data_IF_739139974898
#
_entry.id   IF_739139974898
#
_cell.length_a   1.000
_cell.length_b   1.000
_cell.length_c   1.000
_cell.angle_alpha   90.00
_cell.angle_beta   90.00
_cell.angle_gamma   90.00
#
_symmetry.space_group_name_H-M   'P 1'
#
loop_
_entity.id
_entity.type
_entity.pdbx_description
1 polymer ?
#
# COMPACT_ATOMS: atom_id res chain seq x y z
N UNK A 1 -7.47 -17.31 42.89
CA UNK A 1 -7.59 -17.21 41.70
C UNK A 1 -7.80 -18.51 41.04
N UNK A 2 -6.41 -18.60 41.06
CA UNK A 2 -6.40 -20.48 40.86
C UNK A 2 -7.06 -21.59 40.85
N UNK A 3 -7.69 -21.66 41.78
CA UNK A 3 -8.40 -22.45 42.35
C UNK A 3 -9.52 -22.39 42.70
N UNK A 4 -10.55 -20.99 41.60
CA UNK A 4 -11.31 -20.95 41.19
C UNK A 4 -11.62 -21.66 39.54
N UNK A 5 -10.59 -20.92 38.93
CA UNK A 5 -10.41 -21.28 37.48
C UNK A 5 -10.98 -22.54 37.60
N UNK A 6 -9.92 -23.32 37.85
CA UNK A 6 -9.62 -25.10 37.91
C UNK A 6 -11.02 -25.52 38.21
N UNK A 7 -11.99 -24.70 39.27
CA UNK A 7 -12.81 -25.67 39.60
C UNK A 7 -14.17 -25.34 38.41
N UNK A 8 -14.48 -24.17 38.15
CA UNK A 8 -15.35 -23.50 36.87
C UNK A 8 -14.81 -24.41 35.73
N UNK A 9 -13.73 -25.06 35.06
CA UNK A 9 -13.16 -25.61 33.86
C UNK A 9 -13.62 -27.10 34.31
N UNK A 10 -13.77 -27.59 35.67
CA UNK A 10 -14.33 -28.71 35.76
C UNK A 10 -15.82 -29.54 36.14
N UNK A 11 -16.30 -28.24 36.43
CA UNK A 11 -17.93 -28.01 35.83
C UNK A 11 -18.32 -28.04 34.83
N UNK A 12 -17.67 -27.08 33.86
CA UNK A 12 -17.78 -27.28 32.13
C UNK A 12 -17.64 -28.76 31.92
N UNK A 13 -16.11 -29.56 32.25
CA UNK A 13 -15.62 -30.35 31.42
C UNK A 13 -17.02 -31.75 32.17
N UNK A 14 -17.62 -31.39 33.05
CA UNK A 14 -18.87 -32.42 34.15
C UNK A 14 -20.36 -31.89 33.46
N UNK A 15 -20.42 -31.09 32.35
CA UNK A 15 -21.53 -30.52 32.02
C UNK A 15 -22.45 -30.31 32.54
N UNK A 16 -22.35 -29.65 34.26
CA UNK A 16 -22.65 -28.83 35.66
C UNK A 16 -23.38 -27.98 35.28
N UNK A 17 -22.93 -27.65 34.60
CA UNK A 17 -23.35 -25.61 34.35
C UNK A 17 -23.20 -26.02 32.42
N UNK A 18 -23.33 -25.07 31.94
CA UNK A 18 -23.29 -24.39 30.40
C UNK A 18 -21.87 -23.21 30.53
N UNK A 19 -21.25 -23.78 29.07
CA UNK A 19 -19.88 -22.70 29.18
C UNK A 19 -20.27 -21.63 29.47
N UNK A 20 -21.87 -21.14 28.24
CA UNK A 20 -22.25 -19.98 28.26
C UNK A 20 -22.92 -19.05 30.12
N UNK A 21 -23.24 -19.89 31.16
CA UNK A 21 -22.91 -19.59 32.62
C UNK A 21 -22.45 -19.00 32.96
N UNK A 22 -20.98 -20.42 33.11
CA UNK A 22 -19.67 -20.11 33.07
C UNK A 22 -19.17 -18.76 33.13
N UNK A 23 -19.61 -18.48 31.88
CA UNK A 23 -18.64 -17.51 31.31
C UNK A 23 -19.62 -15.74 31.93
N UNK A 24 -20.31 -15.84 32.41
CA UNK A 24 -21.09 -14.83 32.68
C UNK A 24 -20.95 -14.53 34.20
N UNK A 25 -20.65 -15.51 34.75
CA UNK A 25 -20.26 -15.65 36.76
C UNK A 25 -19.12 -15.25 36.34
N UNK A 26 -17.76 -15.57 35.79
CA UNK A 26 -16.25 -15.73 35.73
C UNK A 26 -15.73 -14.63 36.31
N UNK A 27 -15.14 -14.66 37.02
CA UNK A 27 -14.31 -12.81 37.63
C UNK A 27 -13.04 -13.27 36.07
N UNK A 28 -12.59 -14.09 35.94
CA UNK A 28 -11.50 -14.01 35.11
C UNK A 28 -11.88 -15.13 33.66
N UNK A 29 -12.46 -14.00 32.75
CA UNK A 29 -12.92 -15.15 31.89
C UNK A 29 -11.91 -15.72 30.63
N UNK A 30 -10.92 -14.61 30.97
CA UNK A 30 -9.42 -15.02 29.96
C UNK A 30 -8.80 -16.08 30.26
N UNK A 31 -8.54 -15.96 31.51
CA UNK A 31 -7.82 -17.19 32.10
C UNK A 31 -8.74 -18.61 32.33
N UNK A 32 -10.51 -18.33 32.37
CA UNK A 32 -11.14 -19.37 32.13
C UNK A 32 -11.18 -20.23 31.03
N UNK A 33 -11.45 -19.17 29.68
CA UNK A 33 -11.09 -19.82 28.24
C UNK A 33 -9.90 -20.23 27.93
N UNK A 34 -8.60 -19.54 28.39
CA UNK A 34 -7.59 -20.54 28.43
C UNK A 34 -6.68 -22.10 28.52
N UNK A 35 -7.32 -21.79 29.78
CA UNK A 35 -7.30 -23.07 30.78
C UNK A 35 -8.17 -24.14 30.41
N UNK A 36 -9.86 -23.83 29.91
CA UNK A 36 -10.59 -24.19 29.35
C UNK A 36 -9.97 -25.31 27.85
N UNK A 37 -9.67 -24.33 27.12
CA UNK A 37 -9.23 -24.65 25.95
C UNK A 37 -8.05 -25.38 26.04
N UNK A 38 -6.67 -25.15 26.79
CA UNK A 38 -5.53 -25.94 26.90
C UNK A 38 -6.00 -27.36 27.28
N UNK A 39 -6.84 -27.91 28.14
CA UNK A 39 -7.60 -29.03 28.73
C UNK A 39 -8.10 -29.88 27.77
N UNK A 40 -9.03 -29.08 27.01
CA UNK A 40 -10.17 -29.48 26.14
C UNK A 40 -9.88 -29.66 24.59
N UNK A 41 -8.63 -29.80 23.90
CA UNK A 41 -7.84 -28.71 22.75
C UNK A 41 -8.75 -29.95 21.35
N UNK A 42 -9.05 -31.19 21.85
CA UNK A 42 -9.89 -31.78 20.71
C UNK A 42 -11.27 -31.52 20.09
N UNK A 43 -11.96 -30.56 21.06
CA UNK A 43 -13.58 -30.32 21.07
C UNK A 43 -13.82 -29.13 20.35
N UNK A 44 -14.91 -29.65 19.61
CA UNK A 44 -15.19 -28.42 18.52
C UNK A 44 -16.47 -27.45 19.96
N UNK A 45 -16.08 -26.25 19.61
CA UNK A 45 -17.18 -25.58 20.94
C UNK A 45 -17.74 -24.80 20.40
N UNK A 46 -18.67 -25.05 19.48
CA UNK A 46 -19.72 -24.13 18.67
C UNK A 46 -20.10 -22.83 19.88
N UNK A 47 -20.15 -23.08 20.96
CA UNK A 47 -21.23 -22.34 21.94
C UNK A 47 -20.39 -21.02 22.39
N UNK A 48 -19.39 -21.70 22.24
CA UNK A 48 -17.88 -20.04 22.23
C UNK A 48 -17.85 -18.72 21.14
N UNK A 49 -18.54 -19.15 20.11
CA UNK A 49 -18.97 -18.45 18.74
C UNK A 49 -20.14 -17.82 19.16
N UNK A 50 -21.55 -18.17 19.88
CA UNK A 50 -22.58 -17.62 20.30
C UNK A 50 -22.44 -16.96 21.55
N UNK A 51 -21.53 -16.86 21.97
CA UNK A 51 -21.04 -15.84 23.32
C UNK A 51 -19.88 -14.67 22.87
N UNK A 52 -19.78 -14.69 21.15
CA UNK A 52 -18.14 -14.50 20.84
C UNK A 52 -18.02 -12.64 21.15
N UNK A 53 -19.49 -12.12 20.50
CA UNK A 53 -19.99 -10.89 20.67
C UNK A 53 -20.37 -10.06 21.96
N UNK A 54 -20.57 -10.96 22.98
CA UNK A 54 -21.05 -10.72 24.63
C UNK A 54 -19.68 -11.03 25.28
N UNK A 55 -18.21 -11.26 24.59
CA UNK A 55 -17.03 -11.19 25.01
C UNK A 55 -16.14 -10.13 25.18
N UNK A 56 -15.48 -9.70 26.51
CA UNK A 56 -14.31 -8.37 26.54
C UNK A 56 -13.62 -8.77 25.27
N UNK A 57 -12.73 -7.47 24.77
CA UNK A 57 -11.78 -7.44 23.62
C UNK A 57 -10.85 -8.58 23.67
N UNK A 58 -10.12 -8.44 25.20
CA UNK A 58 -9.23 -9.66 25.35
C UNK A 58 -9.42 -10.80 25.43
N UNK A 59 -10.69 -11.24 25.48
CA UNK A 59 -10.98 -12.91 25.95
C UNK A 59 -11.78 -13.18 24.31
N UNK A 60 -12.00 -11.99 23.62
CA UNK A 60 -12.45 -12.75 22.03
C UNK A 60 -11.05 -12.98 21.45
N UNK A 61 -9.91 -12.52 21.79
CA UNK A 61 -8.75 -12.72 20.81
C UNK A 61 -8.13 -13.63 21.48
N UNK A 62 -7.94 -13.87 22.87
CA UNK A 62 -7.81 -15.20 23.33
C UNK A 62 -8.66 -16.29 22.52
N UNK A 63 -9.78 -16.15 22.39
CA UNK A 63 -10.67 -17.42 21.62
C UNK A 63 -10.27 -17.65 20.10
N UNK A 64 -10.08 -16.41 19.90
CA UNK A 64 -9.47 -16.15 18.40
C UNK A 64 -8.05 -16.73 17.76
N UNK A 65 -6.89 -16.94 18.56
CA UNK A 65 -5.65 -17.21 18.73
C UNK A 65 -5.64 -18.60 18.61
N UNK A 66 -6.81 -19.33 20.10
CA UNK A 66 -6.41 -20.38 20.56
C UNK A 66 -7.14 -21.47 19.50
N UNK A 67 -8.31 -20.65 18.82
CA UNK A 67 -9.44 -21.80 17.73
C UNK A 67 -9.25 -21.36 16.26
N UNK A 68 -8.18 -20.79 16.08
CA UNK A 68 -7.64 -20.59 14.69
C UNK A 68 -7.62 -21.99 13.75
N UNK A 69 -6.40 -23.29 14.66
CA UNK A 69 -6.54 -23.83 14.34
C UNK A 69 -7.65 -25.10 14.17
N UNK A 70 -9.28 -24.82 14.79
CA UNK A 70 -10.13 -25.78 14.68
C UNK A 70 -11.31 -25.06 14.11
N UNK A 71 -11.49 -23.93 13.96
CA UNK A 71 -12.34 -23.04 12.48
C UNK A 71 -11.80 -22.87 11.18
N UNK A 72 -11.77 -23.93 10.55
CA UNK A 72 -11.75 -23.25 9.40
C UNK A 72 -12.68 -22.65 8.12
N UNK A 73 -13.37 -21.82 8.89
CA UNK A 73 -14.26 -20.38 8.41
C UNK A 73 -13.80 -19.18 7.91
N UNK A 74 -13.89 -19.14 6.71
CA UNK A 74 -12.98 -17.83 5.63
C UNK A 74 -14.33 -16.51 6.18
N UNK A 75 -15.81 -17.18 6.29
CA UNK A 75 -16.40 -15.95 6.76
C UNK A 75 -16.12 -15.47 8.29
N UNK A 76 -15.94 -16.68 9.05
CA UNK A 76 -15.45 -15.58 10.33
C UNK A 76 -13.94 -15.11 10.20
N UNK A 77 -12.88 -15.22 9.76
CA UNK A 77 -11.74 -14.84 9.56
C UNK A 77 -12.21 -13.57 9.20
N UNK A 78 -13.10 -13.68 7.83
CA UNK A 78 -13.51 -11.82 7.23
C UNK A 78 -14.22 -10.80 8.33
N UNK A 79 -15.11 -11.83 9.35
CA UNK A 79 -15.87 -10.97 10.24
C UNK A 79 -14.53 -10.76 11.68
N UNK A 80 -13.69 -11.20 11.49
CA UNK A 80 -13.17 -10.83 12.51
C UNK A 80 -12.10 -9.87 12.10
N UNK A 81 -11.71 -9.92 10.79
CA UNK A 81 -10.74 -8.62 10.79
C UNK A 81 -11.92 -7.55 10.32
N UNK A 82 -12.89 -7.41 9.88
CA UNK A 82 -13.73 -6.32 9.80
C UNK A 82 -14.21 -5.41 11.08
N UNK A 83 -14.74 -6.58 12.03
CA UNK A 83 -14.63 -5.79 13.70
C UNK A 83 -13.74 -5.33 13.91
N UNK A 84 -12.60 -5.83 14.40
CA UNK A 84 -11.35 -4.95 15.45
C UNK A 84 -10.64 -4.55 14.03
N UNK A 85 -10.11 -5.04 13.10
CA UNK A 85 -9.16 -3.80 12.37
C UNK A 85 -9.85 -3.18 11.34
N UNK A 86 -11.27 -2.98 11.49
CA UNK A 86 -11.91 -1.84 9.83
C UNK A 86 -12.79 -1.06 11.29
N UNK A 87 -13.07 -1.60 11.80
CA UNK A 87 -14.41 -1.00 12.49
C UNK A 87 -13.75 -0.18 14.04
N UNK A 88 -13.04 -1.68 14.53
CA UNK A 88 -12.45 -0.89 15.91
C UNK A 88 -11.00 -0.27 15.86
N UNK A 89 -10.35 -0.92 15.19
CA UNK A 89 -9.27 0.03 14.73
C UNK A 89 -8.17 -0.09 16.11
N UNK A 90 -8.46 -1.36 16.86
CA UNK A 90 -7.30 -1.50 17.98
C UNK A 90 -6.08 -2.10 18.00
N UNK A 91 -5.23 -2.12 18.71
CA UNK A 91 -3.75 -2.37 18.84
C UNK A 91 -4.08 -3.91 18.96
N UNK A 92 -5.53 -4.52 19.37
CA UNK A 92 -5.68 -5.74 18.83
C UNK A 92 -5.33 -6.63 17.38
N UNK A 93 -5.59 -5.45 16.71
CA UNK A 93 -5.51 -6.06 14.94
C UNK A 93 -4.46 -6.70 14.44
N UNK A 94 -3.16 -6.09 15.46
CA UNK A 94 -1.86 -6.83 15.38
C UNK A 94 -1.72 -8.15 15.50
N UNK A 95 -2.30 -8.82 16.83
CA UNK A 95 -2.63 -10.08 17.18
C UNK A 95 -3.22 -10.95 16.50
N UNK A 96 -4.54 -10.30 15.68
CA UNK A 96 -5.23 -10.91 14.88
C UNK A 96 -5.39 -10.67 13.60
N UNK A 97 -3.81 -10.27 12.90
CA UNK A 97 -3.56 -10.36 11.55
C UNK A 97 -2.36 -11.46 11.72
N UNK A 98 -1.90 -11.64 12.61
CA UNK A 98 -0.76 -12.55 12.73
C UNK A 98 -1.37 -13.95 13.20
N UNK A 99 -2.78 -13.68 13.74
CA UNK A 99 -3.20 -15.47 13.82
C UNK A 99 -4.17 -15.70 12.79
N UNK A 100 -3.91 -14.85 11.56
CA UNK A 100 -4.83 -15.44 10.23
C UNK A 100 -4.39 -16.52 10.13
N UNK A 101 -5.39 -17.54 9.23
CA UNK A 101 -4.50 -18.87 8.53
C UNK A 101 -4.74 -18.60 7.19
N UNK A 102 -5.81 -17.62 6.80
CA UNK A 102 -5.55 -17.35 5.34
C UNK A 102 -5.00 -15.81 5.18
N UNK A 103 -4.10 -15.86 4.37
CA UNK A 103 -3.08 -14.74 3.69
C UNK A 103 -3.80 -13.78 2.60
N UNK A 104 -4.93 -14.51 2.15
CA UNK A 104 -5.78 -14.37 0.91
C UNK A 104 -6.91 -13.43 1.45
N UNK A 105 -7.38 -13.87 2.40
CA UNK A 105 -8.72 -12.83 3.53
C UNK A 105 -8.15 -11.76 3.32
N UNK A 106 -7.03 -12.03 3.92
CA UNK A 106 -6.07 -10.70 5.07
C UNK A 106 -5.82 -9.82 3.96
N UNK A 107 -4.78 -9.95 2.90
CA UNK A 107 -4.55 -9.43 2.20
C UNK A 107 -5.99 -8.50 1.31
N UNK A 108 -6.90 -9.10 0.99
CA UNK A 108 -8.02 -8.48 0.40
C UNK A 108 -8.79 -7.77 0.98
N UNK A 109 -8.83 -7.68 2.41
CA UNK A 109 -9.32 -6.55 2.97
C UNK A 109 -8.64 -5.62 3.44
N UNK A 110 -7.51 -6.05 4.55
CA UNK A 110 -6.60 -4.54 4.55
C UNK A 110 -6.19 -3.76 3.04
N UNK A 111 -5.75 -4.29 1.96
CA UNK A 111 -6.01 -3.57 0.86
C UNK A 111 -7.12 -3.29 0.20
N UNK A 112 -8.01 -3.54 0.18
CA UNK A 112 -9.57 -2.60 -0.01
C UNK A 112 -9.52 -1.82 0.68
N UNK A 113 -9.66 -1.84 1.90
CA UNK A 113 -9.99 -0.59 2.72
C UNK A 113 -8.91 0.35 2.05
N UNK A 114 -7.52 -0.27 2.12
CA UNK A 114 -6.30 0.68 1.89
C UNK A 114 -6.36 1.92 0.59
N UNK A 115 -7.38 0.86 -0.19
CA UNK A 115 -7.46 1.58 -1.54
C UNK A 115 -8.66 2.74 -1.37
N UNK A 116 -9.87 2.41 -0.38
CA UNK A 116 -10.56 3.72 -0.13
C UNK A 116 -10.10 4.88 0.16
N UNK A 117 -11.01 5.67 -0.49
CA UNK A 117 -10.96 7.14 -0.96
C UNK A 117 -11.30 8.11 0.66
N UNK A 118 -11.98 7.74 1.34
CA UNK A 118 -12.81 8.24 2.41
C UNK A 118 -12.04 8.01 3.69
N UNK A 119 -10.62 7.49 4.14
CA UNK A 119 -10.68 7.51 5.31
C UNK A 119 -9.39 8.31 5.88
N UNK A 120 -9.60 9.11 6.62
CA UNK A 120 -8.86 10.10 7.61
C UNK A 120 -7.17 9.43 7.62
N UNK A 121 -6.72 10.92 8.06
CA UNK A 121 -5.04 10.20 7.68
C UNK A 121 -4.88 9.09 8.83
N UNK A 122 -5.16 9.41 9.91
CA UNK A 122 -5.18 8.46 11.10
C UNK A 122 -5.22 6.77 10.95
N UNK A 123 -6.45 6.59 10.48
CA UNK A 123 -6.95 5.51 10.18
C UNK A 123 -6.07 5.06 8.86
N UNK A 124 -5.40 5.94 7.97
CA UNK A 124 -4.93 5.30 7.11
C UNK A 124 -3.74 4.76 7.58
N UNK A 125 -3.18 5.73 8.47
CA UNK A 125 -1.57 5.15 9.24
C UNK A 125 -1.86 4.14 9.93
N UNK A 126 -3.27 3.62 10.58
CA UNK A 126 -3.29 2.28 11.18
C UNK A 126 -3.18 1.22 9.95
N UNK A 127 -3.92 1.88 8.86
CA UNK A 127 -4.09 0.45 8.18
C UNK A 127 -2.66 0.53 7.39
N UNK A 128 -1.51 1.14 7.08
CA UNK A 128 -0.58 1.27 6.66
C UNK A 128 0.61 0.62 8.11
N UNK A 129 0.20 0.31 9.14
CA UNK A 129 0.71 -0.34 10.41
C UNK A 129 0.06 -1.95 9.88
N UNK A 130 -1.04 -2.06 9.73
CA UNK A 130 -1.64 -3.39 9.76
C UNK A 130 -1.01 -4.07 8.07
N UNK A 131 -1.09 -3.52 7.25
CA UNK A 131 -0.73 -4.22 5.76
C UNK A 131 0.97 -4.33 6.00
N UNK A 132 1.97 -3.33 7.21
CA UNK A 132 2.86 -3.95 7.28
C UNK A 132 3.36 -5.09 7.89
N UNK A 133 2.34 -5.32 8.91
CA UNK A 133 2.64 -6.36 9.09
C UNK A 133 2.46 -7.57 8.71
N UNK A 134 1.45 -7.45 8.40
CA UNK A 134 0.52 -8.41 7.46
C UNK A 134 1.96 -8.80 6.22
N UNK A 135 2.73 -8.10 5.65
CA UNK A 135 3.83 -8.16 4.43
C UNK A 135 4.58 -8.83 5.52
N UNK A 136 5.03 -9.00 6.48
CA UNK A 136 6.48 -9.32 7.64
C UNK A 136 5.73 -10.72 8.02
N UNK A 137 4.15 -11.13 8.16
CA UNK A 137 4.10 -12.26 9.23
C UNK A 137 3.40 -13.37 7.82
N UNK A 138 3.01 -12.83 7.12
CA UNK A 138 2.14 -13.65 5.85
C UNK A 138 3.11 -13.35 4.34
N UNK A 139 3.09 -14.90 3.67
CA UNK A 139 3.13 -14.55 1.97
C UNK A 139 1.96 -13.91 1.39
N UNK A 140 2.32 -13.44 0.41
CA UNK A 140 1.39 -12.48 -0.29
C UNK A 140 1.46 -13.20 -1.93
N UNK A 141 0.42 -13.76 -2.22
CA UNK A 141 0.04 -13.78 -3.48
C UNK A 141 -0.31 -12.86 -4.94
N UNK A 142 -0.20 -13.61 -6.38
CA UNK A 142 0.13 -12.45 -7.30
C UNK A 142 -1.40 -11.49 -6.79
N UNK A 143 -2.24 -12.64 -7.38
CA UNK A 143 -3.71 -11.14 -7.41
C UNK A 143 -3.86 -10.36 -5.93
N UNK A 144 -3.19 -10.50 -4.51
CA UNK A 144 -3.27 -9.69 -3.45
C UNK A 144 -1.90 -8.06 -3.37
N UNK A 145 -1.21 -9.22 -4.49
CA UNK A 145 -0.84 -7.83 -4.64
C UNK A 145 -0.95 -6.96 -5.36
N UNK A 146 -1.53 -7.19 -6.58
CA UNK A 146 -2.47 -6.66 -7.51
C UNK A 146 -3.24 -5.42 -6.97
N UNK A 147 -3.77 -5.91 -5.90
CA UNK A 147 -5.30 -4.96 -5.30
C UNK A 147 -4.24 -3.79 -4.38
N UNK A 148 -2.86 -4.62 -3.86
CA UNK A 148 -2.28 -3.76 -2.82
C UNK A 148 -1.71 -2.91 -3.52
N UNK A 149 -1.13 -2.98 -5.17
CA UNK A 149 0.02 -2.25 -5.84
C UNK A 149 -1.20 -1.53 -6.20
N UNK A 150 -2.60 -1.68 -6.07
CA UNK A 150 -3.49 -0.42 -6.55
C UNK A 150 -3.82 0.51 -5.26
N UNK A 151 -3.58 -0.08 -3.70
CA UNK A 151 -3.93 0.94 -2.99
C UNK A 151 -2.43 2.20 -2.84
N UNK A 152 -1.12 1.66 -2.93
CA UNK A 152 0.03 2.40 -3.36
C UNK A 152 -0.36 3.10 -4.17
N UNK A 153 -0.51 2.91 -5.43
CA UNK A 153 -0.36 3.35 -6.72
C UNK A 153 -2.26 5.22 -6.41
N UNK A 154 -2.44 4.29 -5.48
CA UNK A 154 -3.67 5.85 -5.28
C UNK A 154 -3.47 6.90 -4.65
N UNK A 155 -2.52 6.26 -3.13
CA UNK A 155 -1.62 7.28 -2.41
C UNK A 155 -0.29 8.20 -3.17
N UNK A 156 -0.07 7.34 -4.22
CA UNK A 156 0.96 8.33 -4.84
C UNK A 156 0.53 9.24 -5.60
N UNK A 157 -0.68 9.32 -5.46
CA UNK A 157 -1.78 10.07 -7.17
C UNK A 157 -2.34 10.62 -5.76
N UNK A 158 -2.47 10.99 -4.27
CA UNK A 158 -3.57 11.78 -3.78
C UNK A 158 -3.22 13.10 -3.49
N UNK A 159 -1.89 13.50 -3.39
CA UNK A 159 -1.11 14.71 -3.71
C UNK A 159 -0.97 15.32 -1.90
N UNK A 160 -1.33 14.48 -1.10
CA UNK A 160 -1.39 15.18 0.29
C UNK A 160 -0.06 14.09 0.67
N UNK A 161 1.06 14.65 1.37
CA UNK A 161 2.24 14.59 1.61
C UNK A 161 2.20 12.98 2.57
N UNK A 162 1.17 12.69 3.60
CA UNK A 162 1.29 11.92 4.31
C UNK A 162 0.70 10.73 4.02
N UNK A 163 -0.41 10.58 3.31
CA UNK A 163 -1.05 9.52 2.28
C UNK A 163 0.17 9.15 1.19
N UNK A 164 0.98 9.97 0.72
CA UNK A 164 2.56 9.56 -0.40
C UNK A 164 3.35 8.68 0.48
N UNK A 165 3.76 9.22 1.67
CA UNK A 165 4.42 8.71 2.81
C UNK A 165 4.19 7.10 3.18
N UNK A 166 2.58 7.14 3.63
CA UNK A 166 2.02 6.03 3.99
C UNK A 166 2.48 4.93 2.22
N UNK A 167 1.88 4.96 0.95
CA UNK A 167 2.00 4.74 0.17
C UNK A 167 3.42 4.15 -0.44
N UNK A 168 4.36 5.15 0.38
CA UNK A 168 5.80 4.58 0.23
C UNK A 168 6.18 3.67 0.84
N UNK A 169 6.11 3.83 2.50
CA UNK A 169 5.92 2.38 3.45
C UNK A 169 5.86 0.96 2.63
N UNK A 170 4.79 1.28 2.93
CA UNK A 170 4.05 -0.09 2.01
C UNK A 170 4.55 -0.48 0.89
N UNK A 171 5.26 0.11 0.29
CA UNK A 171 5.72 -0.05 -1.60
C UNK A 171 7.02 -0.58 -1.24
N UNK A 172 7.96 -0.31 -0.09
CA UNK A 172 9.37 0.15 0.70
C UNK A 172 9.27 -1.76 1.08
N UNK A 173 7.79 -2.17 1.63
CA UNK A 173 7.99 -3.41 2.82
C UNK A 173 7.68 -4.48 1.68
N UNK A 174 6.99 -4.41 0.87
CA UNK A 174 6.31 -4.90 -0.28
C UNK A 174 7.43 -5.14 -1.58
N UNK A 175 8.05 -4.56 -1.70
CA UNK A 175 9.54 -4.50 -2.73
C UNK A 175 10.87 -4.65 -2.02
N UNK A 176 10.77 -4.49 -0.57
CA UNK A 176 11.88 -4.88 0.14
C UNK A 176 13.15 -4.10 -0.95
N UNK A 177 12.77 -2.58 -0.64
CA UNK A 177 13.58 -1.34 -1.10
C UNK A 177 13.70 -0.11 0.55
N UNK A 178 15.10 0.41 -0.17
CA UNK A 178 15.06 1.55 0.75
C UNK A 178 14.99 3.02 -0.28
N UNK A 179 14.52 3.04 -1.26
CA UNK A 179 14.80 4.06 -2.88
C UNK A 179 13.77 4.71 -2.08
N UNK A 180 12.80 4.86 -1.41
CA UNK A 180 12.20 6.33 -0.66
C UNK A 180 12.75 6.80 0.34
N UNK A 181 13.63 8.43 0.39
CA UNK A 181 13.38 9.08 1.69
C UNK A 181 12.81 9.61 1.87
N UNK A 182 12.21 9.12 2.85
CA UNK A 182 10.92 9.65 3.85
C UNK A 182 11.45 9.45 5.05
N UNK A 183 11.12 10.72 6.02
CA UNK A 183 11.57 11.08 7.14
C UNK A 183 10.23 10.57 7.98
N UNK A 184 9.46 10.08 7.53
CA UNK A 184 8.83 8.77 8.41
C UNK A 184 8.78 7.07 7.94
N UNK A 185 10.07 7.22 7.03
CA UNK A 185 10.42 5.89 6.99
C UNK A 185 11.42 5.82 8.28
N UNK A 186 11.57 6.85 9.44
CA UNK A 186 12.13 6.35 11.10
C UNK A 186 11.17 5.96 11.75
N UNK A 187 9.94 6.45 10.94
CA UNK A 187 8.52 6.53 11.82
C UNK A 187 8.11 4.45 11.48
N UNK A 188 8.17 4.42 9.91
CA UNK A 188 8.05 3.05 9.84
C UNK A 188 8.97 1.80 9.93
N UNK A 189 10.48 2.05 9.96
CA UNK A 189 11.54 1.80 11.10
C UNK A 189 11.01 1.11 12.42
N UNK A 190 10.26 2.50 12.87
CA UNK A 190 10.39 2.24 14.63
C UNK A 190 8.91 1.32 14.66
N UNK A 191 8.36 1.64 13.55
CA UNK A 191 6.79 0.81 13.48
C UNK A 191 7.52 -0.83 13.63
N UNK A 192 7.95 -0.83 12.41
CA UNK A 192 8.64 -2.43 12.39
C UNK A 192 9.86 -2.59 13.66
N UNK A 193 9.87 -2.04 14.19
CA UNK A 193 10.84 -2.27 15.81
C UNK A 193 10.10 -2.18 16.97
N UNK A 194 8.92 -1.69 17.10
CA UNK A 194 7.92 -1.53 18.17
C UNK A 194 6.92 -2.65 17.82
N UNK A 195 6.32 -3.45 16.51
CA UNK A 195 6.22 -4.60 16.38
C UNK A 195 6.87 -5.66 17.77
N UNK A 196 6.43 -6.06 18.65
CA UNK A 196 6.38 -7.04 19.85
C UNK A 196 7.11 -8.19 18.99
N UNK A 197 8.29 -8.60 19.48
CA UNK A 197 9.27 -9.68 19.30
C UNK A 197 8.49 -11.12 19.29
N UNK A 198 7.50 -11.16 19.79
CA UNK A 198 6.81 -12.13 19.78
C UNK A 198 5.66 -12.62 18.70
N UNK A 199 5.26 -11.21 18.14
CA UNK A 199 4.48 -11.09 16.96
C UNK A 199 5.27 -11.90 15.69
N UNK A 200 6.49 -11.55 15.37
CA UNK A 200 7.94 -11.94 14.65
C UNK A 200 7.49 -13.56 14.45
N UNK A 201 7.39 -13.94 13.30
CA UNK A 201 7.77 -15.07 13.14
C UNK A 201 9.40 -15.05 13.20
N UNK A 202 10.09 -16.80 13.80
CA UNK A 202 11.37 -16.91 14.42
C UNK A 202 12.19 -17.16 13.40
N UNK A 203 11.85 -17.64 12.11
CA UNK A 203 11.93 -17.61 11.26
C UNK A 203 11.54 -17.18 9.88
N UNK A 204 12.73 -15.74 9.66
CA UNK A 204 13.73 -15.64 8.60
C UNK A 204 14.32 -14.27 8.77
N UNK A 205 15.81 -14.83 8.81
CA UNK A 205 16.81 -14.26 8.69
C UNK A 205 16.82 -13.10 7.35
N UNK A 206 16.13 -12.65 7.00
CA UNK A 206 16.17 -11.41 5.88
C UNK A 206 16.38 -10.28 7.07
N UNK A 207 17.71 -9.95 7.02
CA UNK A 207 18.44 -8.63 7.85
C UNK A 207 17.94 -7.38 6.97
N UNK A 208 17.22 -7.02 7.31
CA UNK A 208 16.92 -5.54 6.94
C UNK A 208 18.23 -5.11 6.98
N UNK A 209 19.31 -4.60 5.93
CA UNK A 209 20.19 -3.52 6.36
C UNK A 209 19.73 -2.49 6.56
N UNK A 210 20.76 -2.04 7.96
CA UNK A 210 20.78 -1.02 8.78
C UNK A 210 20.49 -0.12 7.82
N UNK A 211 19.58 1.19 7.50
CA UNK A 211 19.52 2.25 6.33
C UNK A 211 20.73 3.25 6.65
N UNK A 212 21.26 3.34 7.60
CA UNK A 212 22.24 4.21 8.44
C UNK A 212 23.63 3.55 7.24
N UNK A 213 23.60 2.30 7.11
CA UNK A 213 25.16 2.10 6.82
C UNK A 213 25.46 2.02 5.16
N UNK A 214 24.82 3.03 4.08
CA UNK A 214 25.42 2.75 2.40
C UNK A 214 25.22 4.16 2.45
N UNK A 215 24.54 5.00 3.21
CA UNK A 215 24.97 6.67 2.42
C UNK A 215 25.80 7.61 3.06
N UNK A 216 26.88 7.75 2.43
CA UNK A 216 28.40 8.75 2.13
C UNK A 216 28.19 9.91 1.13
N UNK A 217 27.16 9.41 0.68
CA UNK A 217 27.37 10.29 -1.12
C UNK A 217 26.00 11.17 -1.39
N UNK A 218 25.42 11.63 -0.39
CA UNK A 218 23.80 12.58 -0.81
C UNK A 218 23.68 13.32 -0.24
N UNK A 219 23.99 14.83 -0.47
CA UNK A 219 23.82 15.96 0.15
C UNK A 219 21.80 16.23 0.14
N UNK A 220 21.76 16.06 1.52
CA UNK A 220 19.83 15.86 1.98
C UNK A 220 19.43 17.88 1.64
N UNK A 221 18.30 17.89 1.27
CA UNK A 221 17.74 18.79 1.08
C UNK A 221 17.00 19.00 2.35
N UNK A 222 16.93 19.48 3.36
CA UNK A 222 16.10 19.15 4.36
C UNK A 222 14.48 20.28 3.79
N UNK A 223 13.41 19.51 3.75
CA UNK A 223 12.38 19.90 3.65
C UNK A 223 11.94 20.52 5.00
N UNK A 224 12.29 22.48 5.35
CA UNK A 224 11.40 22.71 6.26
C UNK A 224 10.33 22.98 6.59
N UNK A 225 9.80 21.81 7.41
CA UNK A 225 8.70 21.71 8.21
C UNK A 225 7.54 22.62 8.46
N UNK A 226 7.76 24.37 7.76
CA UNK A 226 7.04 25.30 7.99
C UNK A 226 6.10 25.21 6.94
N UNK A 227 4.92 24.49 6.39
CA UNK A 227 4.43 25.31 5.48
C UNK A 227 3.75 26.50 4.95
N UNK A 228 4.21 27.35 4.83
CA UNK A 228 4.08 28.69 3.85
C UNK A 228 3.64 28.14 2.90
N UNK A 229 1.82 28.26 2.84
CA UNK A 229 1.09 28.34 1.97
C UNK A 229 1.09 29.32 0.91
N UNK A 230 1.57 29.54 0.08
CA UNK A 230 2.27 30.27 -0.88
C UNK A 230 1.12 30.70 -1.70
N UNK A 231 0.82 31.80 -1.81
CA UNK A 231 -0.26 32.27 -2.70
C UNK A 231 -0.11 32.09 -4.01
N UNK A 232 1.60 32.08 -4.36
CA UNK A 232 2.32 32.37 -5.64
C UNK A 232 1.88 30.95 -6.63
N UNK A 233 1.48 31.27 -7.73
CA UNK A 233 1.15 30.37 -8.83
C UNK A 233 1.85 30.33 -9.89
N UNK A 234 2.96 29.64 -10.52
CA UNK A 234 3.37 29.64 -11.96
C UNK A 234 2.55 29.90 -12.96
N UNK A 235 2.54 30.71 -14.06
CA UNK A 235 1.65 31.92 -15.10
C UNK A 235 2.11 30.70 -16.04
N UNK A 236 3.16 30.01 -16.34
CA UNK A 236 3.85 29.07 -17.99
C UNK A 236 4.46 28.01 -17.51
N UNK A 237 4.33 27.35 -17.93
CA UNK A 237 5.07 26.02 -18.22
C UNK A 237 6.92 25.86 -17.97
N UNK A 238 7.25 26.85 -18.81
CA UNK A 238 8.55 27.01 -18.85
C UNK A 238 9.12 27.68 -17.52
N UNK A 239 8.32 28.20 -17.15
CA UNK A 239 8.66 28.70 -15.90
C UNK A 239 9.01 28.38 -14.39
N UNK A 240 7.95 27.49 -14.87
CA UNK A 240 7.83 26.06 -13.45
C UNK A 240 9.28 25.44 -14.12
N UNK A 241 8.95 25.04 -14.90
CA UNK A 241 10.48 24.32 -15.47
C UNK A 241 12.22 24.94 -14.88
N UNK A 242 11.69 25.61 -15.24
CA UNK A 242 13.02 26.47 -14.94
C UNK A 242 13.43 26.71 -13.59
N UNK A 243 11.74 27.09 -12.32
CA UNK A 243 12.45 27.02 -11.25
C UNK A 243 12.69 25.83 -10.64
N UNK A 244 11.89 24.81 -11.00
CA UNK A 244 12.20 23.50 -10.37
C UNK A 244 13.94 22.97 -10.70
N UNK A 245 14.53 23.23 -11.77
CA UNK A 245 15.89 23.19 -12.29
C UNK A 245 16.69 23.99 -11.24
N UNK A 246 16.65 25.25 -11.31
CA UNK A 246 17.42 26.06 -10.56
C UNK A 246 17.32 25.63 -8.79
N UNK A 247 16.19 25.02 -7.87
CA UNK A 247 16.12 24.68 -7.08
C UNK A 247 16.34 25.71 -5.97
N UNK A 248 16.35 27.15 -5.93
CA UNK A 248 16.69 28.21 -5.45
C UNK A 248 15.48 28.70 -4.52
N UNK A 249 14.56 28.20 -4.92
CA UNK A 249 12.84 28.76 -4.26
C UNK A 249 12.28 27.51 -3.75
N UNK A 250 12.43 26.65 -2.47
CA UNK A 250 11.40 25.64 -2.51
C UNK A 250 10.22 25.59 -2.06
N UNK A 251 9.65 27.12 -1.45
CA UNK A 251 8.48 27.19 -1.58
C UNK A 251 7.42 27.11 -2.81
N UNK A 252 8.25 28.07 -3.85
CA UNK A 252 7.60 27.83 -4.87
C UNK A 252 7.63 26.26 -5.81
N UNK A 253 8.71 25.94 -5.67
CA UNK A 253 9.02 24.99 -6.23
C UNK A 253 7.71 23.48 -6.24
N UNK A 254 7.16 23.55 -4.87
CA UNK A 254 6.27 22.41 -4.66
C UNK A 254 4.79 23.27 -5.11
N UNK A 255 4.12 24.51 -5.28
CA UNK A 255 3.43 25.12 -6.07
C UNK A 255 3.79 24.84 -7.46
N UNK A 256 4.84 24.83 -8.09
CA UNK A 256 5.72 24.38 -9.48
C UNK A 256 5.08 22.94 -9.66
N UNK A 257 5.32 21.73 -8.96
CA UNK A 257 4.85 20.52 -9.12
C UNK A 257 3.13 20.54 -9.07
N UNK A 258 2.49 21.30 -7.75
CA UNK A 258 1.30 20.78 -7.70
C UNK A 258 0.20 21.72 -8.73
N UNK A 259 0.48 22.61 -9.47
CA UNK A 259 0.35 23.21 -10.77
C UNK A 259 0.46 22.44 -11.93
N UNK A 260 1.56 21.89 -11.74
CA UNK A 260 2.01 21.29 -13.19
C UNK A 260 0.96 20.62 -14.10
N UNK A 261 0.56 20.17 -14.00
CA UNK A 261 -0.55 19.18 -15.20
C UNK A 261 -1.23 20.46 -16.00
N UNK A 262 -1.96 21.08 -14.65
CA UNK A 262 -2.79 22.37 -15.20
C UNK A 262 -1.74 23.21 -16.38
N UNK A 263 -0.73 23.64 -16.15
CA UNK A 263 0.49 24.52 -17.03
C UNK A 263 0.90 24.03 -18.28
N UNK A 264 0.89 21.90 -18.12
CA UNK A 264 1.38 21.15 -19.34
C UNK A 264 -0.18 21.49 -20.16
N UNK A 265 -1.37 21.19 -19.54
CA UNK A 265 -2.45 21.21 -20.22
C UNK A 265 -3.04 22.68 -21.01
N UNK A 266 -2.38 23.70 -20.55
CA UNK A 266 -2.23 24.94 -21.28
C UNK A 266 -1.28 25.57 -21.92
N UNK A 267 0.09 24.17 -22.23
CA UNK A 267 0.81 24.72 -23.07
C UNK A 267 0.29 24.33 -24.55
N UNK A 268 1.30 25.13 -24.89
CA UNK A 268 0.88 25.50 -26.92
C UNK A 268 1.49 23.78 -27.17
N UNK A 269 1.03 23.14 -28.49
CA UNK A 269 1.77 22.22 -28.88
C UNK A 269 3.20 22.46 -29.01
N UNK A 270 3.20 23.63 -30.20
CA UNK A 270 5.24 23.92 -30.63
C UNK A 270 6.05 24.16 -28.96
N UNK A 271 5.18 24.51 -28.22
CA UNK A 271 5.82 24.75 -26.63
C UNK A 271 6.68 23.17 -25.81
N UNK A 272 5.30 22.12 -26.12
CA UNK A 272 5.80 21.27 -25.92
C UNK A 272 6.80 20.05 -26.43
N UNK A 273 6.40 20.64 -27.81
CA UNK A 273 7.43 20.05 -28.81
C UNK A 273 8.77 20.07 -28.53
N UNK A 274 9.44 21.42 -28.16
CA UNK A 274 10.48 21.88 -27.94
C UNK A 274 11.00 21.87 -26.28
N UNK A 275 9.96 21.92 -25.33
CA UNK A 275 10.61 21.80 -23.72
C UNK A 275 9.83 20.63 -23.47
N UNK A 276 9.82 19.63 -23.77
CA UNK A 276 8.62 18.28 -22.80
C UNK A 276 9.59 16.96 -22.76
N UNK A 277 11.05 16.93 -23.28
CA UNK A 277 12.28 16.28 -23.16
C UNK A 277 13.18 17.00 -22.04
N UNK A 278 13.00 18.31 -21.56
CA UNK A 278 13.59 18.78 -20.73
C UNK A 278 12.55 19.34 -19.56
N UNK A 279 11.49 19.35 -19.50
CA UNK A 279 10.57 19.18 -18.68
C UNK A 279 11.02 18.21 -17.79
N UNK A 280 10.85 16.89 -18.53
CA UNK A 280 10.53 15.50 -18.20
C UNK A 280 12.21 15.04 -17.65
N UNK A 281 13.12 15.20 -17.37
CA UNK A 281 14.63 15.19 -17.17
C UNK A 281 14.57 16.18 -16.00
N UNK A 282 14.01 17.23 -15.93
CA UNK A 282 14.15 17.67 -14.88
C UNK A 282 13.06 17.43 -13.37
N UNK A 283 11.89 17.19 -13.91
CA UNK A 283 11.08 16.33 -13.07
C UNK A 283 11.43 15.00 -12.56
N UNK A 284 12.20 14.47 -13.25
CA UNK A 284 12.54 12.89 -12.94
C UNK A 284 13.74 13.18 -11.89
N UNK A 285 15.02 14.00 -12.10
CA UNK A 285 16.15 14.78 -11.85
C UNK A 285 15.85 14.99 -10.39
N UNK A 286 14.76 15.96 -10.10
CA UNK A 286 14.59 16.38 -8.79
C UNK A 286 14.15 15.89 -7.70
N UNK A 287 14.90 15.93 -6.63
CA UNK A 287 15.06 15.25 -5.72
C UNK A 287 13.90 15.59 -4.31
N UNK A 288 12.70 15.16 -4.20
CA UNK A 288 11.59 15.71 -3.71
C UNK A 288 10.29 16.15 -4.29
N UNK A 289 9.28 15.86 -3.44
CA UNK A 289 7.82 16.38 -3.89
C UNK A 289 7.40 15.21 -5.36
N UNK A 290 7.60 14.11 -4.22
CA UNK A 290 7.27 12.37 -5.22
C UNK A 290 5.91 12.55 -5.18
N UNK A 291 4.94 13.06 -3.85
CA UNK A 291 3.44 12.95 -3.95
C UNK A 291 3.05 13.79 -5.14
N UNK A 292 4.05 14.67 -5.57
CA UNK A 292 2.90 15.46 -6.56
C UNK A 292 3.57 14.94 -8.07
N UNK A 293 4.43 14.32 -8.21
CA UNK A 293 5.81 13.63 -9.58
C UNK A 293 4.84 12.67 -10.54
N UNK A 294 4.15 11.47 -9.91
CA UNK A 294 3.51 11.01 -10.59
C UNK A 294 2.65 11.64 -11.72
N UNK A 295 1.59 12.48 -10.49
CA UNK A 295 0.93 13.24 -11.70
C UNK A 295 1.31 14.75 -12.62
N UNK A 296 2.11 15.00 -12.16
CA UNK A 296 3.33 16.07 -13.17
C UNK A 296 3.90 14.81 -14.32
N UNK A 297 4.35 13.98 -14.18
CA UNK A 297 4.44 13.01 -15.23
C UNK A 297 4.07 12.26 -16.31
N UNK A 298 2.98 12.08 -15.72
CA UNK A 298 1.75 11.71 -16.56
C UNK A 298 1.21 12.53 -16.81
N UNK A 299 0.96 13.80 -16.63
CA UNK A 299 0.06 14.97 -17.70
C UNK A 299 1.36 15.27 -18.67
N UNK A 300 2.19 15.39 -18.01
CA UNK A 300 3.27 15.57 -19.43
C UNK A 300 3.58 15.09 -20.13
N UNK A 301 3.67 13.61 -20.18
CA UNK A 301 3.43 12.38 -20.91
C UNK A 301 2.52 12.25 -22.02
N UNK A 302 1.81 12.91 -21.42
CA UNK A 302 -0.23 12.38 -21.94
C UNK A 302 -0.02 13.59 -23.06
N UNK A 303 0.20 14.75 -22.45
CA UNK A 303 0.21 16.19 -23.71
C UNK A 303 0.85 16.15 -24.63
N UNK A 304 2.46 15.08 -24.11
CA UNK A 304 3.57 15.50 -25.04
C UNK A 304 3.90 13.77 -25.77
N UNK A 305 2.76 13.14 -26.03
CA UNK A 305 2.78 11.77 -25.73
C UNK A 305 3.83 11.20 -27.21
N UNK A 306 3.17 12.23 -28.78
CA UNK A 306 4.00 12.26 -29.68
C UNK A 306 5.57 12.32 -29.92
N UNK A 307 6.08 13.32 -29.04
CA UNK A 307 7.10 13.95 -29.18
C UNK A 307 8.34 13.18 -28.04
N UNK A 308 7.35 12.10 -26.83
CA UNK A 308 8.10 12.11 -25.73
C UNK A 308 7.73 10.80 -25.36
N UNK A 309 7.05 9.66 -25.71
CA UNK A 309 6.79 8.16 -25.29
C UNK A 309 8.09 7.20 -25.95
N UNK A 310 8.75 7.66 -26.88
CA UNK A 310 9.54 6.71 -27.51
C UNK A 310 11.05 6.79 -26.74
N UNK A 311 11.18 7.88 -26.06
CA UNK A 311 12.37 8.35 -25.49
C UNK A 311 12.40 7.86 -23.65
N UNK A 312 11.22 8.24 -23.21
CA UNK A 312 10.83 7.03 -22.12
C UNK A 312 10.96 6.08 -21.94
N UNK A 313 10.02 5.26 -22.82
CA UNK A 313 10.31 3.79 -22.95
C UNK A 313 11.57 3.67 -23.14
N UNK A 314 12.38 4.23 -23.78
CA UNK A 314 13.59 3.28 -23.72
C UNK A 314 14.05 4.47 -22.10
N UNK A 315 14.22 5.04 -21.73
CA UNK A 315 14.77 5.33 -20.24
C UNK A 315 14.24 4.73 -19.27
N UNK A 316 13.20 4.03 -19.31
CA UNK A 316 12.86 3.22 -18.16
C UNK A 316 13.23 1.60 -18.36
N UNK A 317 13.53 1.18 -19.37
CA UNK A 317 13.88 -0.02 -20.11
C UNK A 317 15.24 -0.25 -19.85
N UNK A 318 16.13 1.18 -20.29
CA UNK A 318 17.39 1.26 -20.30
C UNK A 318 18.30 1.22 -19.12
N UNK A 319 19.42 1.63 -18.64
CA UNK A 319 19.87 1.36 -17.46
C UNK A 319 19.84 3.66 -17.25
N UNK A 320 19.45 3.80 -17.85
CA UNK A 320 19.09 5.54 -17.48
C UNK A 320 18.62 6.40 -16.24
N UNK A 321 17.84 5.37 -15.63
CA UNK A 321 17.19 5.86 -14.87
C UNK A 321 17.11 4.59 -13.43
N UNK A 322 17.53 5.35 -11.84
CA UNK A 322 17.40 4.60 -11.22
C UNK A 322 16.36 3.65 -10.78
N UNK A 323 16.14 3.53 -9.83
CA UNK A 323 15.15 2.43 -9.12
C UNK A 323 13.94 3.06 -8.94
N UNK A 324 14.51 4.24 -7.80
CA UNK A 324 13.65 5.14 -7.61
C UNK A 324 12.46 5.90 -8.75
N UNK A 325 12.93 6.22 -9.57
CA UNK A 325 13.08 6.89 -10.83
C UNK A 325 11.73 5.94 -11.35
N UNK A 326 12.20 4.89 -12.01
CA UNK A 326 11.46 3.63 -12.75
C UNK A 326 10.36 3.23 -12.27
N UNK A 327 10.07 3.47 -10.61
CA UNK A 327 9.12 3.28 -9.92
C UNK A 327 8.13 4.04 -10.37
N UNK A 328 8.63 5.23 -9.57
CA UNK A 328 7.41 6.53 -10.27
C UNK A 328 6.79 6.45 -11.33
N UNK A 329 7.68 6.24 -12.38
CA UNK A 329 7.43 6.18 -13.37
C UNK A 329 6.38 4.85 -14.38
N UNK A 330 6.59 3.62 -13.39
CA UNK A 330 6.09 3.02 -13.36
C UNK A 330 4.41 3.28 -13.23
N UNK A 331 4.32 4.09 -12.09
CA UNK A 331 2.74 4.80 -11.49
C UNK A 331 2.61 5.36 -12.75
N UNK A 332 3.34 6.51 -13.29
CA UNK A 332 2.71 7.30 -14.19
C UNK A 332 2.42 6.51 -15.21
N UNK A 333 2.41 5.71 -15.57
CA UNK A 333 2.31 4.67 -17.12
C UNK A 333 1.24 4.20 -16.32
N UNK A 334 0.89 3.80 -15.43
CA UNK A 334 -0.34 2.84 -15.00
C UNK A 334 -1.42 4.28 -15.05
N UNK A 335 -1.45 5.07 -14.36
CA UNK A 335 -2.12 6.01 -14.19
C UNK A 335 -2.91 6.64 -15.86
N UNK A 336 -1.62 6.49 -17.06
CA UNK A 336 -2.04 6.84 -18.45
C UNK A 336 -3.22 5.65 -18.70
N UNK A 337 -2.56 4.58 -18.32
CA UNK A 337 -3.04 3.44 -19.12
C UNK A 337 -4.77 3.49 -18.56
N UNK A 338 -4.92 3.56 -17.41
CA UNK A 338 -6.47 3.69 -16.20
C UNK A 338 -6.64 4.79 -17.01
N UNK A 339 -6.74 6.35 -16.73
CA UNK A 339 -7.37 7.48 -17.25
C UNK A 339 -7.27 7.91 -18.29
N UNK A 340 -6.13 7.68 -18.95
CA UNK A 340 -5.88 8.51 -20.40
C UNK A 340 -6.42 7.96 -21.64
N UNK A 341 -6.38 8.77 -22.83
CA UNK A 341 -6.99 8.33 -23.90
C UNK A 341 -6.67 7.02 -24.56
N UNK A 342 -7.45 6.33 -25.26
CA UNK A 342 -7.95 4.73 -25.22
C UNK A 342 -6.30 4.54 -26.48
N UNK A 343 -6.53 5.64 -27.22
CA UNK A 343 -5.71 6.20 -28.63
C UNK A 343 -4.02 6.18 -27.65
N UNK A 344 -3.57 6.23 -26.74
CA UNK A 344 -2.65 6.44 -26.09
C UNK A 344 -1.86 5.55 -24.97
N UNK A 345 -3.11 4.94 -24.21
CA UNK A 345 -3.35 3.62 -23.01
C UNK A 345 -2.39 2.49 -23.93
N UNK A 346 -3.30 2.25 -25.10
CA UNK A 346 -3.32 0.81 -25.75
C UNK A 346 -2.23 0.49 -26.34
N UNK A 347 -1.47 2.03 -27.42
CA UNK A 347 -0.08 1.26 -27.63
C UNK A 347 1.06 1.51 -26.93
N UNK A 348 0.81 2.34 -25.57
CA UNK A 348 1.99 2.42 -24.33
C UNK A 348 1.30 1.03 -23.69
N UNK A 349 0.79 0.47 -23.53
CA UNK A 349 0.67 -0.80 -22.23
C UNK A 349 1.24 -1.64 -23.56
N UNK A 350 0.80 -1.70 -25.14
CA UNK A 350 1.50 -2.54 -25.78
C UNK A 350 2.70 -2.42 -25.71
N UNK A 351 3.85 -1.61 -25.80
CA UNK A 351 4.88 -1.26 -26.06
C UNK A 351 5.36 -1.60 -24.63
N UNK A 352 4.59 -1.36 -23.50
CA UNK A 352 5.26 -1.57 -22.41
C UNK A 352 5.44 -3.22 -22.10
N UNK A 353 4.24 -3.95 -22.52
CA UNK A 353 4.25 -5.31 -22.41
C UNK A 353 5.41 -6.19 -23.81
N UNK A 354 5.98 -5.93 -24.71
CA UNK A 354 6.20 -5.99 -25.59
C UNK A 354 8.06 -6.20 -24.89
N UNK A 355 8.24 -4.90 -24.32
CA UNK A 355 9.68 -4.78 -23.65
C UNK A 355 9.95 -5.55 -22.30
N UNK A 356 9.15 -5.60 -21.57
CA UNK A 356 9.29 -6.58 -20.44
C UNK A 356 8.93 -7.47 -20.65
N UNK A 357 8.84 -8.44 -21.49
CA UNK A 357 9.12 -9.80 -22.41
C UNK A 357 10.31 -10.12 -23.10
N UNK A 358 10.87 -8.97 -23.56
CA UNK A 358 12.10 -9.24 -24.09
C UNK A 358 13.51 -9.10 -22.93
N UNK A 359 12.99 -8.62 -21.88
CA UNK A 359 14.31 -8.16 -20.76
C UNK A 359 13.69 -8.72 -19.75
N UNK A 360 12.83 -9.60 -19.71
CA UNK A 360 12.31 -10.81 -18.70
C UNK A 360 12.80 -11.05 -17.68
N UNK A 361 14.29 -11.38 -17.55
CA UNK A 361 15.32 -11.95 -17.16
C UNK A 361 16.56 -10.84 -16.55
N UNK A 362 16.34 -9.73 -16.65
CA UNK A 362 17.16 -8.73 -16.45
C UNK A 362 16.08 -7.41 -15.18
N UNK A 363 15.02 -7.51 -15.73
CA UNK A 363 14.30 -6.83 -14.45
C UNK A 363 13.96 -7.20 -13.12
N UNK A 364 14.58 -6.68 -12.25
CA UNK A 364 15.05 -6.51 -11.40
C UNK A 364 13.39 -6.89 -10.39
N UNK A 365 13.17 -8.17 -9.55
CA UNK A 365 11.62 -8.37 -9.11
C UNK A 365 11.01 -7.81 -8.39
N UNK A 366 11.28 -6.57 -8.14
CA UNK A 366 10.26 -5.67 -7.67
C UNK A 366 9.77 -4.60 -8.83
N UNK A 367 10.57 -4.21 -9.27
CA UNK A 367 9.99 -3.66 -11.14
C UNK A 367 9.04 -4.91 -11.59
N UNK A 368 9.77 -6.21 -11.82
CA UNK A 368 8.32 -7.33 -12.53
C UNK A 368 6.86 -7.12 -11.68
N UNK A 369 7.34 -7.04 -10.86
CA UNK A 369 5.41 -6.89 -9.65
C UNK A 369 5.13 -5.44 -10.12
N UNK A 370 5.57 -4.54 -10.16
CA UNK A 370 4.62 -2.99 -10.57
C UNK A 370 4.61 -3.28 -12.25
N UNK A 371 5.37 -3.50 -13.18
CA UNK A 371 4.86 -3.68 -14.50
C UNK A 371 4.19 -4.66 -14.24
N UNK A 372 3.67 -5.84 -13.81
CA UNK A 372 2.45 -6.96 -13.83
C UNK A 372 1.42 -6.50 -13.86
N UNK A 373 1.57 -5.27 -12.46
CA UNK A 373 -0.27 -4.69 -12.16
C UNK A 373 -0.30 -3.97 -13.21
N UNK A 374 0.60 -3.19 -13.83
CA UNK A 374 0.41 -2.30 -14.89
C UNK A 374 -0.03 -3.06 -16.65
N UNK A 375 0.35 -4.01 -16.50
CA UNK A 375 -0.33 -5.09 -17.86
C UNK A 375 -1.73 -5.90 -17.78
N UNK A 376 -1.70 -6.07 -16.19
CA UNK A 376 -3.13 -6.15 -16.05
C UNK A 376 -4.19 -5.59 -16.36
N UNK A 377 -3.94 -3.96 -15.69
CA UNK A 377 -4.64 -3.02 -16.12
C UNK A 377 -4.90 -2.25 -17.39
N UNK A 378 -3.63 -2.92 -17.95
CA UNK A 378 -3.91 -2.70 -19.83
C UNK A 378 -4.68 -4.10 -20.51
N UNK A 379 -4.91 -4.41 -19.87
CA UNK A 379 -6.18 -5.73 -20.83
C UNK A 379 -7.39 -5.39 -20.42
N UNK A 380 -7.79 -4.91 -18.99
CA UNK A 380 -8.84 -4.31 -18.64
C UNK A 380 -9.19 -3.18 -19.60
N UNK A 381 -8.54 -2.27 -19.85
CA UNK A 381 -8.51 -0.81 -20.25
C UNK A 381 -8.58 -1.60 -22.11
N UNK A 382 -7.89 -2.39 -22.49
CA UNK A 382 -8.48 -3.05 -24.13
C UNK A 382 -10.04 -3.22 -24.39
N UNK A 383 -10.12 -4.22 -22.87
CA UNK A 383 -11.66 -4.81 -23.12
C UNK A 383 -13.17 -4.11 -22.96
N UNK A 384 -12.43 -2.85 -22.24
CA UNK A 384 -13.19 -1.72 -22.30
C UNK A 384 -13.45 -1.12 -23.33
N UNK A 385 -12.57 -0.60 -24.21
CA UNK A 385 -12.66 0.10 -25.67
C UNK A 385 -13.33 -1.00 -26.53
N UNK A 386 -13.12 -2.12 -26.27
CA UNK A 386 -14.44 -2.85 -27.53
C UNK A 386 -15.64 -3.38 -26.92
N UNK A 387 -15.63 -3.37 -26.22
CA UNK A 387 -17.61 -3.35 -25.42
C UNK A 387 -18.26 -2.21 -25.80
N UNK A 388 -17.47 -1.05 -25.57
CA UNK A 388 -17.66 0.37 -25.81
C UNK A 388 -17.84 0.90 -27.61
N UNK A 389 -16.97 0.13 -28.29
CA UNK A 389 -17.17 -0.05 -29.90
C UNK A 389 -18.23 -0.67 -30.25
N UNK A 390 -18.60 -1.90 -29.58
CA UNK A 390 -20.05 -2.84 -29.97
C UNK A 390 -21.15 -2.37 -29.32
N UNK A 391 -21.36 -1.64 -28.24
CA UNK A 391 -22.50 -0.72 -27.78
C UNK A 391 -22.65 0.03 -28.60
N UNK A 392 -21.91 0.72 -29.62
CA UNK A 392 -22.01 1.99 -30.72
C UNK A 392 -22.52 1.61 -31.96
N UNK A 393 -22.02 0.60 -32.46
CA UNK A 393 -22.72 -0.76 -33.81
C UNK A 393 -24.50 -0.98 -33.32
N UNK A 394 -25.18 -0.86 -32.53
CA UNK A 394 -25.99 -1.24 -32.03
C UNK A 394 -27.19 -0.63 -31.71
N UNK A 395 -26.70 0.92 -31.86
CA UNK A 395 -27.49 2.22 -31.56
C UNK A 395 -27.33 2.35 -32.71
#
# INVERSE_FOLDING_TARGET
MENILRREVKEAERHTSSIKDILARCPDITGFIGLYLRRNPTKKHPEFLDFYDDLDISSQVLLYEKKKKMIKNDKFEEECLMSYCIEQRSEISYDIIKAMSSSKILFKTLSTVFLSVSIGEEDDFFFTKCIVLALRTHDIDSDEVKVLMSGIAHHFSDGRRKYYEHGAIVASVLLNTNEFDIESMNEAQRMIEDIPEHVLKKDTKKNFENPNDVFKCYRKVENDLGILETSWRPKYFQEAVKLIEDERETEKIEACFRWFPNLVENATERMLKHKSKEAFKVLMNYDGREEHKVDAVSSLIQRSYKFLIDDVMNDFFDGSLCLRQKIILAFSFRKIIREGPLEQAVPLYRGIKFMARRIQHEIPKVMGRALECLLIEGVERIQEGKNGSESLMNN
#
